data_IF_089792877611
#
_entry.id   IF_089792877611
#
_cell.length_a   1.000
_cell.length_b   1.000
_cell.length_c   1.000
_cell.angle_alpha   90.00
_cell.angle_beta   90.00
_cell.angle_gamma   90.00
#
_symmetry.space_group_name_H-M   'P 1'
#
loop_
_entity.id
_entity.type
_entity.pdbx_description
1 polymer ?
#
# COMPACT_ATOMS: atom_id res chain seq x y z
N UNK A 1 18.43 13.33 -9.74
CA UNK A 1 17.88 13.92 -8.73
C UNK A 1 17.20 13.03 -7.35
N UNK A 2 17.71 13.16 -6.50
CA UNK A 2 17.57 12.85 -5.06
C UNK A 2 16.26 12.86 -4.61
N UNK A 3 15.51 13.06 -5.34
CA UNK A 3 13.83 13.09 -4.53
C UNK A 3 13.51 11.35 -3.74
N UNK A 4 13.25 11.90 -1.78
CA UNK A 4 13.07 10.61 -1.05
C UNK A 4 11.52 10.36 -1.07
N UNK A 5 11.54 11.61 -1.23
CA UNK A 5 9.10 11.72 -0.69
C UNK A 5 8.77 12.53 -1.96
N UNK A 6 7.51 11.48 -2.42
CA UNK A 6 6.73 12.04 -3.58
C UNK A 6 5.34 12.07 -3.17
N UNK A 7 4.55 13.17 -3.03
CA UNK A 7 3.16 13.05 -2.56
C UNK A 7 2.34 13.61 -3.83
N UNK A 8 1.41 12.22 -3.95
CA UNK A 8 0.66 12.60 -5.04
C UNK A 8 -0.67 12.26 -4.74
N UNK A 9 -0.89 12.50 -3.57
CA UNK A 9 -2.40 12.59 -3.12
C UNK A 9 -3.08 13.54 -3.76
N UNK A 10 -4.21 12.99 -3.73
CA UNK A 10 -5.80 13.77 -4.60
C UNK A 10 -5.32 14.54 -5.83
N UNK A 11 -4.36 13.87 -6.28
CA UNK A 11 -4.14 14.57 -7.67
C UNK A 11 -4.78 13.87 -8.73
N UNK A 12 -6.11 13.27 -8.40
CA UNK A 12 -6.71 12.24 -9.51
C UNK A 12 -6.27 11.91 -10.79
N UNK A 13 -5.59 11.26 -10.36
CA UNK A 13 -4.52 10.03 -10.94
C UNK A 13 -5.59 9.17 -11.30
N UNK A 14 -6.18 8.55 -12.39
CA UNK A 14 -6.72 7.53 -12.40
C UNK A 14 -5.93 6.47 -13.47
N UNK A 15 -6.53 5.65 -14.51
CA UNK A 15 -6.07 5.02 -15.65
C UNK A 15 -4.42 5.76 -16.44
N UNK A 16 -3.56 5.01 -15.80
CA UNK A 16 -2.05 5.75 -16.15
C UNK A 16 -1.74 4.70 -17.36
N UNK A 17 -0.60 5.14 -18.33
CA UNK A 17 -0.13 4.24 -19.50
C UNK A 17 0.87 3.35 -19.05
N UNK A 18 1.03 2.35 -19.27
CA UNK A 18 2.19 1.37 -18.64
C UNK A 18 3.68 2.09 -18.88
N UNK A 19 3.95 3.06 -19.77
CA UNK A 19 4.83 4.16 -19.60
C UNK A 19 5.20 4.96 -18.46
N UNK A 20 4.44 5.02 -17.90
CA UNK A 20 4.00 6.11 -16.60
C UNK A 20 5.03 5.67 -15.17
N UNK A 21 5.67 4.57 -15.13
CA UNK A 21 6.66 4.47 -14.50
C UNK A 21 7.55 5.17 -14.02
N UNK A 22 7.28 4.61 -12.16
CA UNK A 22 8.32 6.16 -11.81
C UNK A 22 9.80 5.66 -11.04
N UNK A 23 10.39 4.38 -12.16
CA UNK A 23 11.85 3.72 -11.50
C UNK A 23 12.88 4.83 -11.92
N UNK A 24 12.72 5.94 -12.85
CA UNK A 24 13.75 6.48 -12.57
C UNK A 24 13.87 7.54 -11.29
N UNK A 25 13.01 7.37 -10.24
CA UNK A 25 13.15 7.99 -8.90
C UNK A 25 13.43 6.92 -8.17
N UNK A 26 15.01 6.19 -8.45
CA UNK A 26 15.64 5.23 -7.32
C UNK A 26 15.88 5.46 -6.24
N UNK A 27 16.03 6.98 -5.54
CA UNK A 27 16.14 7.17 -4.09
C UNK A 27 15.28 7.13 -3.39
N UNK A 28 13.76 7.25 -4.04
CA UNK A 28 12.74 7.84 -3.51
C UNK A 28 12.20 6.52 -1.99
N UNK A 29 11.86 7.07 -1.00
CA UNK A 29 11.34 6.68 0.02
C UNK A 29 10.13 6.53 0.81
N UNK A 30 9.30 6.93 0.38
CA UNK A 30 8.41 7.80 0.70
C UNK A 30 7.28 7.96 -0.30
N UNK A 31 6.17 7.32 -1.06
CA UNK A 31 5.20 7.59 -2.01
C UNK A 31 3.80 7.51 -1.46
N UNK A 32 3.53 8.46 -1.75
CA UNK A 32 1.69 8.88 -1.12
C UNK A 32 0.91 8.73 -2.72
N UNK A 33 0.18 7.88 -2.21
CA UNK A 33 -1.26 7.88 -3.82
C UNK A 33 -2.21 8.05 -3.64
N UNK A 34 -2.32 8.25 -2.34
CA UNK A 34 -4.09 8.39 -1.79
C UNK A 34 -4.99 9.00 -2.44
N UNK A 35 -6.00 8.96 -2.16
CA UNK A 35 -7.39 9.83 -2.59
C UNK A 35 -7.20 10.12 -3.92
N UNK A 36 -6.83 9.05 -5.12
CA UNK A 36 -6.91 9.23 -6.62
C UNK A 36 -7.73 8.43 -6.94
N UNK A 37 -7.61 8.21 -7.99
CA UNK A 37 -8.43 7.20 -8.81
C UNK A 37 -8.30 6.18 -9.68
N UNK A 38 -7.06 5.60 -9.52
CA UNK A 38 -6.38 4.15 -9.44
C UNK A 38 -8.12 2.79 -9.39
N UNK A 39 -7.56 2.32 -10.54
CA UNK A 39 -8.76 1.25 -10.49
C UNK A 39 -7.99 -0.04 -11.01
N UNK A 40 -7.08 -0.15 -11.31
CA UNK A 40 -5.24 -0.42 -11.67
C UNK A 40 -4.35 0.04 -11.23
N UNK A 41 -3.16 -0.14 -10.35
CA UNK A 41 -1.85 0.17 -11.27
C UNK A 41 -1.56 -0.37 -12.77
N UNK A 42 -0.63 0.75 -13.00
CA UNK A 42 -0.21 0.32 -14.15
C UNK A 42 1.32 -0.90 -14.10
N UNK A 43 1.37 -2.21 -15.15
CA UNK A 43 2.76 -3.14 -14.45
C UNK A 43 3.63 -2.45 -14.61
N UNK A 44 4.23 -2.80 -13.58
CA UNK A 44 5.94 -2.44 -13.27
C UNK A 44 6.44 -0.77 -12.16
N UNK A 45 5.24 -0.24 -12.50
CA UNK A 45 4.94 1.57 -11.91
C UNK A 45 5.97 1.79 -11.05
N UNK A 46 5.90 0.33 -10.07
CA UNK A 46 6.90 0.98 -9.00
C UNK A 46 8.10 0.40 -9.32
N UNK A 47 8.41 -0.51 -10.37
CA UNK A 47 9.36 -1.23 -10.26
C UNK A 47 11.20 -0.31 -10.05
N UNK A 48 12.04 -0.56 -9.86
CA UNK A 48 12.92 0.05 -9.76
C UNK A 48 13.22 1.49 -8.57
N UNK A 49 12.05 1.42 -7.74
CA UNK A 49 11.97 1.79 -6.42
C UNK A 49 12.65 0.81 -5.17
N UNK A 50 13.49 0.51 -5.60
CA UNK A 50 14.76 -0.58 -4.18
C UNK A 50 14.10 -0.03 -2.87
N UNK A 51 14.46 1.57 -3.11
CA UNK A 51 14.62 1.87 -1.56
C UNK A 51 13.78 2.90 -0.91
N UNK A 52 12.29 2.02 -1.29
CA UNK A 52 10.67 2.59 -1.10
C UNK A 52 10.73 2.01 0.61
N UNK A 53 10.24 2.91 1.24
CA UNK A 53 10.02 2.33 2.27
C UNK A 53 8.69 1.95 2.68
N UNK A 54 7.86 3.55 2.66
CA UNK A 54 6.42 3.76 2.77
C UNK A 54 5.61 3.90 1.17
N UNK A 55 4.05 3.10 1.08
CA UNK A 55 3.30 3.30 0.05
C UNK A 55 2.11 3.40 0.43
N UNK A 56 1.48 4.34 0.37
CA UNK A 56 0.08 4.23 0.66
C UNK A 56 -0.91 4.59 -0.53
N UNK A 57 -1.60 3.75 -0.99
CA UNK A 57 -2.85 3.25 -1.73
C UNK A 57 -4.05 3.22 -1.35
N UNK A 58 -4.22 3.67 -0.39
CA UNK A 58 -5.47 3.99 0.46
C UNK A 58 -6.43 4.68 -0.08
N UNK A 59 -7.83 4.19 -0.48
CA UNK A 59 -8.99 4.15 -1.10
C UNK A 59 -9.27 5.44 -0.46
N UNK A 60 -10.60 5.69 -0.25
CA UNK A 60 -11.24 6.62 0.39
C UNK A 60 -12.44 5.67 1.33
N UNK A 61 -12.59 6.29 2.34
CA UNK A 61 -13.55 5.92 3.33
C UNK A 61 -14.65 6.75 3.58
N UNK A 62 -14.99 7.59 3.39
CA UNK A 62 -15.82 8.73 3.55
C UNK A 62 -16.83 8.24 3.19
N UNK A 63 -18.12 7.92 3.51
CA UNK A 63 -19.08 7.36 3.98
C UNK A 63 -20.32 8.35 3.37
N UNK A 64 -21.38 8.03 2.45
CA UNK A 64 -22.38 8.56 1.66
C UNK A 64 -23.42 9.65 2.87
N UNK A 65 -23.43 9.38 3.92
CA UNK A 65 -24.23 9.75 4.88
C UNK A 65 -23.32 11.09 5.63
N UNK A 66 -22.36 11.71 4.94
CA UNK A 66 -21.68 12.77 5.66
C UNK A 66 -21.66 13.99 4.23
N UNK A 67 -22.85 14.54 4.22
CA UNK A 67 -22.74 15.38 2.85
C UNK A 67 -21.53 16.41 3.03
N UNK A 68 -21.02 16.96 4.03
CA UNK A 68 -19.95 17.83 4.08
C UNK A 68 -18.85 17.56 3.49
N UNK A 69 -18.70 16.17 3.43
CA UNK A 69 -17.38 15.37 2.89
C UNK A 69 -17.83 14.88 1.13
N UNK A 70 -18.95 15.47 0.69
CA UNK A 70 -19.45 15.20 -0.75
C UNK A 70 -18.24 15.35 -1.67
N UNK A 71 -17.50 16.51 -1.73
CA UNK A 71 -16.24 16.01 -2.41
C UNK A 71 -15.08 15.17 -2.36
N UNK A 72 -15.03 14.75 -1.42
CA UNK A 72 -14.20 13.40 -1.23
C UNK A 72 -14.84 12.24 -1.40
N UNK A 73 -16.04 12.34 -1.39
CA UNK A 73 -16.45 10.75 -1.95
C UNK A 73 -16.72 10.25 -3.02
N UNK A 74 -15.93 11.50 -4.12
CA UNK A 74 -14.99 11.33 -5.02
C UNK A 74 -13.87 11.49 -6.18
N UNK A 75 -13.13 11.19 -4.44
CA UNK A 75 -11.50 11.09 -4.79
C UNK A 75 -11.55 9.72 -3.50
N UNK A 76 -10.81 8.90 -3.59
CA UNK A 76 -10.15 7.76 -3.69
C UNK A 76 -9.80 6.71 -4.72
N UNK A 77 -8.61 6.03 -4.26
CA UNK A 77 -8.61 4.60 -5.12
C UNK A 77 -9.75 3.66 -4.66
N UNK A 78 -9.40 3.17 -6.18
CA UNK A 78 -11.08 1.89 -6.14
C UNK A 78 -10.01 0.96 -6.60
N UNK A 79 -8.82 0.15 -6.33
CA UNK A 79 -7.82 -0.88 -6.82
C UNK A 79 -9.25 -1.67 -6.45
N UNK A 80 -9.38 -2.18 -7.99
CA UNK A 80 -10.01 -3.84 -8.00
C UNK A 80 -9.29 -4.92 -8.34
N UNK A 81 -7.97 -5.02 -8.55
CA UNK A 81 -7.17 -5.92 -9.17
C UNK A 81 -5.60 -5.27 -8.83
N UNK A 82 -4.79 -6.66 -8.84
CA UNK A 82 -3.29 -6.37 -8.63
C UNK A 82 -2.64 -7.41 -9.39
N UNK A 83 -1.24 -6.80 -10.14
CA UNK A 83 -0.83 -8.07 -10.91
C UNK A 83 0.43 -8.46 -10.05
N UNK A 84 0.77 -9.72 -9.94
CA UNK A 84 1.55 -10.68 -9.00
C UNK A 84 2.50 -10.08 -9.16
N UNK A 85 3.56 -9.27 -9.44
CA UNK A 85 4.41 -9.07 -9.66
C UNK A 85 4.15 -7.21 -9.13
N UNK A 86 3.38 -6.40 -8.72
CA UNK A 86 3.03 -5.19 -8.40
C UNK A 86 3.89 -4.46 -7.48
N UNK A 87 4.78 -5.76 -6.55
CA UNK A 87 5.67 -5.24 -5.55
C UNK A 87 6.71 -5.75 -5.57
N UNK A 88 7.36 -6.39 -6.87
CA UNK A 88 8.71 -6.99 -7.47
C UNK A 88 9.63 -5.71 -6.90
N UNK A 89 10.52 -6.72 -5.94
CA UNK A 89 12.00 -5.58 -5.76
C UNK A 89 11.90 -4.73 -4.57
N UNK A 90 10.66 -4.39 -4.44
CA UNK A 90 10.48 -3.70 -3.53
C UNK A 90 10.86 -4.18 -1.77
N UNK A 91 12.32 -4.77 -1.61
CA UNK A 91 12.73 -5.27 -0.21
C UNK A 91 13.08 -4.46 0.78
N UNK A 92 12.69 -2.78 0.76
CA UNK A 92 13.19 -2.31 1.95
C UNK A 92 11.38 -1.50 2.29
N UNK A 93 10.57 -2.09 1.66
CA UNK A 93 9.03 -1.86 1.99
C UNK A 93 8.46 -2.21 3.38
N UNK A 94 8.16 -1.13 4.35
CA UNK A 94 7.78 -1.64 5.41
C UNK A 94 6.29 -1.11 5.93
N UNK A 95 5.58 -0.35 4.92
CA UNK A 95 4.54 0.08 5.21
C UNK A 95 3.53 0.19 3.77
N UNK A 96 2.71 -0.73 3.49
CA UNK A 96 1.88 -0.58 2.80
C UNK A 96 0.39 -0.76 2.62
N UNK A 97 -0.18 0.42 2.69
CA UNK A 97 -1.69 0.27 3.11
C UNK A 97 -2.59 0.62 1.71
N UNK A 98 -3.55 -0.30 1.67
CA UNK A 98 -4.47 -1.22 0.40
C UNK A 98 -5.45 -0.95 1.25
N UNK A 99 -5.67 -0.59 2.34
CA UNK A 99 -7.16 -0.43 2.84
C UNK A 99 -8.49 0.44 2.60
N UNK A 100 -9.67 0.44 2.61
CA UNK A 100 -10.44 0.90 1.61
C UNK A 100 -10.40 1.13 -0.18
N UNK A 101 -10.16 0.00 -0.22
CA UNK A 101 -10.05 -0.61 -1.94
C UNK A 101 -11.30 -1.24 -2.35
N UNK A 102 -11.21 -1.67 -3.74
CA UNK A 102 -12.31 -1.90 -4.10
C UNK A 102 -11.52 -3.80 -4.63
N UNK A 103 -10.21 -4.15 -3.88
CA UNK A 103 -9.59 -5.69 -4.42
C UNK A 103 -10.94 -6.91 -3.94
N UNK A 104 -11.02 -7.95 -4.82
CA UNK A 104 -11.69 -8.71 -4.43
C UNK A 104 -11.18 -10.27 -4.31
N UNK A 105 -9.65 -10.02 -5.07
CA UNK A 105 -8.63 -11.81 -4.34
C UNK A 105 -7.30 -10.36 -4.44
N UNK A 106 -6.29 -11.49 -3.47
CA UNK A 106 -5.00 -11.79 -3.97
C UNK A 106 -4.15 -12.49 -4.80
N UNK A 107 -3.84 -11.96 -5.50
CA UNK A 107 -2.52 -13.08 -5.86
C UNK A 107 -1.84 -13.62 -5.91
N UNK A 108 -1.25 -14.95 -5.88
CA UNK A 108 -0.72 -15.81 -4.67
C UNK A 108 0.81 -15.30 -4.61
N UNK A 109 0.98 -14.87 -3.32
CA UNK A 109 2.74 -14.26 -3.52
C UNK A 109 3.20 -12.80 -3.85
N UNK A 110 1.91 -11.97 -3.98
CA UNK A 110 1.96 -10.46 -4.44
C UNK A 110 2.98 -9.91 -3.57
N UNK A 111 3.07 -10.64 -2.40
CA UNK A 111 4.01 -9.85 -1.61
C UNK A 111 5.30 -10.50 -0.90
N UNK A 112 5.99 -11.29 -2.48
CA UNK A 112 6.71 -12.47 -2.18
C UNK A 112 8.14 -11.23 -2.14
N UNK A 113 8.55 -11.48 -1.52
CA UNK A 113 10.18 -10.59 -1.37
C UNK A 113 10.15 -8.96 -0.38
N UNK A 114 8.93 -9.32 0.14
CA UNK A 114 8.55 -7.54 1.04
C UNK A 114 9.21 -7.94 2.49
N UNK A 115 10.66 -8.40 2.30
CA UNK A 115 11.69 -9.15 3.83
C UNK A 115 11.73 -8.17 4.87
N UNK A 116 11.49 -6.78 4.78
CA UNK A 116 10.75 -5.64 5.63
C UNK A 116 9.93 -5.14 6.57
N UNK A 117 8.25 -5.88 5.49
CA UNK A 117 7.54 -5.63 5.65
C UNK A 117 6.68 -5.62 7.04
N UNK A 118 6.81 -4.61 7.80
CA UNK A 118 5.79 -4.39 9.00
C UNK A 118 4.30 -4.30 9.27
N UNK A 119 4.05 -3.18 8.27
CA UNK A 119 2.51 -2.69 8.47
C UNK A 119 2.05 -3.01 6.91
N UNK A 120 1.03 -3.83 6.77
CA UNK A 120 0.17 -4.28 5.73
C UNK A 120 -1.48 -3.75 6.07
N UNK A 121 -1.99 -3.02 5.88
CA UNK A 121 -3.06 -2.84 5.34
C UNK A 121 -4.12 -3.09 4.14
N UNK A 122 -5.13 -3.72 4.30
CA UNK A 122 -5.92 -4.49 3.94
C UNK A 122 -7.06 -4.60 3.80
N UNK A 123 -7.67 -4.46 5.44
CA UNK A 123 -9.41 -4.31 5.55
C UNK A 123 -10.37 -3.23 4.76
N UNK A 124 -11.25 -3.52 4.47
CA UNK A 124 -12.27 -2.36 3.86
C UNK A 124 -11.96 -2.80 2.54
N UNK A 125 -11.60 -3.99 2.16
CA UNK A 125 -12.00 -4.54 0.66
C UNK A 125 -12.78 -5.59 0.46
N UNK A 126 -13.39 -5.97 -1.02
CA UNK A 126 -14.98 -7.13 -0.72
C UNK A 126 -13.54 -8.24 -1.04
N UNK A 127 -13.49 -8.49 -0.23
CA UNK A 127 -12.40 -10.17 -0.62
C UNK A 127 -13.62 -11.15 -0.53
N UNK A 128 -13.34 -11.77 -1.62
CA UNK A 128 -14.13 -13.15 -2.08
C UNK A 128 -13.68 -14.51 -2.49
N UNK A 129 -13.14 -15.00 -1.07
CA UNK A 129 -13.74 -15.77 -0.13
C UNK A 129 -12.96 -14.62 0.97
N UNK A 130 -13.44 -14.66 2.13
CA UNK A 130 -12.79 -13.59 3.27
C UNK A 130 -11.23 -14.02 3.57
N UNK A 131 -10.51 -12.70 3.24
CA UNK A 131 -8.70 -13.18 3.92
C UNK A 131 -8.73 -14.12 5.39
N UNK A 132 -7.78 -15.17 5.03
CA UNK A 132 -7.35 -15.47 6.25
C UNK A 132 -5.65 -15.78 6.39
N UNK A 133 -5.10 -15.82 7.57
CA UNK A 133 -3.66 -16.03 7.53
C UNK A 133 -3.14 -17.25 6.52
N UNK A 134 -3.90 -18.25 6.11
CA UNK A 134 -3.41 -19.19 5.48
C UNK A 134 -3.35 -18.53 4.28
N UNK A 135 -3.81 -17.84 3.70
CA UNK A 135 -4.13 -16.87 2.06
C UNK A 135 -2.94 -17.48 1.56
N UNK A 136 -2.43 -17.78 0.44
CA UNK A 136 -1.10 -17.89 -0.54
C UNK A 136 -0.13 -16.35 -0.33
N UNK A 137 -1.28 -15.68 -0.37
CA UNK A 137 -0.52 -14.05 -0.66
C UNK A 137 0.35 -13.56 0.53
N UNK A 138 0.26 -14.51 1.93
CA UNK A 138 0.87 -14.26 3.20
C UNK A 138 1.85 -14.94 3.45
N UNK A 139 1.83 -16.22 2.83
CA UNK A 139 3.15 -17.45 2.84
C UNK A 139 4.31 -17.04 3.39
N UNK A 140 4.93 -15.85 2.43
CA UNK A 140 6.48 -15.67 2.62
C UNK A 140 6.46 -14.55 4.07
N UNK A 141 5.48 -13.91 4.28
CA UNK A 141 5.35 -12.52 5.16
C UNK A 141 5.29 -13.36 6.46
N UNK A 142 4.43 -14.45 6.79
CA UNK A 142 4.25 -15.40 7.89
C UNK A 142 4.95 -16.67 8.15
N UNK A 143 5.59 -16.77 7.04
CA UNK A 143 6.39 -18.29 7.27
C UNK A 143 7.48 -18.48 8.59
N UNK A 144 7.98 -17.84 8.92
CA UNK A 144 7.99 -17.36 10.58
C UNK A 144 7.60 -17.30 11.72
N UNK A 145 6.02 -17.23 11.35
CA UNK A 145 5.40 -17.67 13.03
C UNK A 145 6.04 -16.45 13.87
N UNK A 146 6.56 -16.64 15.38
CA UNK A 146 6.71 -15.41 15.88
C UNK A 146 8.13 -14.35 15.28
N UNK A 147 8.56 -15.01 14.72
CA UNK A 147 9.62 -14.12 14.24
C UNK A 147 9.54 -13.76 12.68
N UNK A 148 8.03 -13.19 12.03
CA UNK A 148 8.00 -12.60 11.11
C UNK A 148 8.12 -11.36 11.62
N UNK A 149 8.84 -11.07 10.41
CA UNK A 149 9.00 -9.13 10.13
C UNK A 149 7.79 -8.13 10.30
N UNK A 150 6.36 -9.10 9.85
CA UNK A 150 4.99 -7.99 9.90
C UNK A 150 4.28 -8.13 11.34
N UNK A 151 4.34 -6.83 11.99
CA UNK A 151 4.18 -6.43 13.39
C UNK A 151 2.36 -5.98 13.36
N UNK A 152 2.19 -5.50 12.28
CA UNK A 152 0.56 -5.38 11.98
C UNK A 152 0.35 -6.01 10.56
N UNK A 153 -0.85 -6.30 10.90
CA UNK A 153 -2.11 -6.99 9.51
C UNK A 153 -3.67 -7.14 9.75
N UNK A 154 -4.09 -6.48 9.29
CA UNK A 154 -5.37 -6.06 9.63
C UNK A 154 -6.42 -7.02 8.51
N UNK A 155 -6.92 -8.53 8.70
CA UNK A 155 -7.83 -8.57 7.95
C UNK A 155 -9.58 -9.22 8.59
N UNK A 156 -9.37 -9.47 10.04
CA UNK A 156 -10.91 -9.24 10.42
C UNK A 156 -11.26 -8.08 11.05
N UNK A 157 -10.50 -7.43 12.00
CA UNK A 157 -10.42 -6.04 12.76
C UNK A 157 -9.46 -4.89 12.34
N UNK A 158 -9.72 -4.09 12.55
CA UNK A 158 -9.39 -2.90 12.45
C UNK A 158 -8.20 -2.97 13.78
N UNK A 159 -6.28 -2.78 13.27
CA UNK A 159 -5.31 -3.06 14.07
C UNK A 159 -4.96 -1.86 14.96
N UNK A 160 -5.93 -0.87 14.37
CA UNK A 160 -5.91 0.68 14.64
C UNK A 160 -4.54 1.34 13.93
N UNK A 161 -4.66 2.70 13.97
CA UNK A 161 -3.38 3.22 13.44
C UNK A 161 -2.73 3.49 13.99
N UNK A 162 -1.84 3.33 15.01
CA UNK A 162 -0.89 3.63 15.82
C UNK A 162 0.49 3.33 15.82
N UNK A 163 0.71 2.19 14.99
CA UNK A 163 1.77 2.40 14.37
C UNK A 163 2.45 3.61 13.12
N UNK A 164 1.01 4.16 12.11
CA UNK A 164 1.17 4.77 10.96
C UNK A 164 1.43 5.98 11.92
N UNK A 165 0.23 6.36 12.70
CA UNK A 165 0.62 7.62 13.86
C UNK A 165 1.37 7.89 14.11
N UNK A 166 2.22 7.32 14.59
CA UNK A 166 3.62 7.32 15.77
C UNK A 166 5.09 7.45 14.33
N UNK A 167 4.41 6.97 13.16
CA UNK A 167 5.90 6.77 12.10
C UNK A 167 5.27 8.48 11.70
N UNK A 168 4.16 8.68 11.31
CA UNK A 168 3.93 9.74 10.75
C UNK A 168 3.92 11.24 11.48
N UNK A 169 3.47 11.03 12.55
CA UNK A 169 4.12 11.92 14.33
C UNK A 169 5.67 12.13 14.21
N UNK A 170 6.61 11.29 13.88
CA UNK A 170 8.06 10.84 14.78
C UNK A 170 8.91 11.16 13.31
N UNK A 171 7.89 11.36 12.04
CA UNK A 171 8.61 11.38 11.07
C UNK A 171 9.56 10.61 10.63
N UNK A 172 10.06 9.37 11.66
CA UNK A 172 10.96 8.37 11.18
C UNK A 172 10.49 7.19 10.22
N UNK A 173 9.89 7.53 9.17
CA UNK A 173 9.82 7.31 7.95
C UNK A 173 10.42 8.00 6.92
N UNK A 174 11.13 9.33 7.31
CA UNK A 174 11.99 10.23 6.56
C UNK A 174 13.30 9.87 7.15
N UNK A 175 14.23 9.02 8.19
CA UNK A 175 15.19 8.57 8.36
C UNK A 175 15.93 7.72 7.93
N UNK A 176 17.54 7.35 7.29
CA UNK A 176 18.15 6.48 6.94
C UNK A 176 17.74 5.59 7.61
N UNK A 177 17.98 5.47 8.48
CA UNK A 177 17.50 4.47 9.88
C UNK A 177 16.62 4.28 10.37
N UNK A 178 15.56 3.31 9.87
CA UNK A 178 14.07 2.51 10.31
C UNK A 178 14.37 1.64 11.17
N UNK A 179 14.50 2.02 12.34
CA UNK A 179 14.04 0.94 13.37
C UNK A 179 12.75 0.59 13.86
#
# INVERSE_FOLDING_TARGET
>A
ATLRRLDLSECALGDLPESAGLGHLSNLRVLNLEFNRFRRMPRGFLSGLSLLKVLWLTGNHYQTDEPQYGRMQKLGNRLEELDEKQFEGLQNLQVLLLHHNKLRALPDGVFAGLIRLRVLKLLDNPFEPELDREHPAFRDLLAHGQHSVLRQLDLEEDSGDSLEDYWEETRTYLSDDFV
#
